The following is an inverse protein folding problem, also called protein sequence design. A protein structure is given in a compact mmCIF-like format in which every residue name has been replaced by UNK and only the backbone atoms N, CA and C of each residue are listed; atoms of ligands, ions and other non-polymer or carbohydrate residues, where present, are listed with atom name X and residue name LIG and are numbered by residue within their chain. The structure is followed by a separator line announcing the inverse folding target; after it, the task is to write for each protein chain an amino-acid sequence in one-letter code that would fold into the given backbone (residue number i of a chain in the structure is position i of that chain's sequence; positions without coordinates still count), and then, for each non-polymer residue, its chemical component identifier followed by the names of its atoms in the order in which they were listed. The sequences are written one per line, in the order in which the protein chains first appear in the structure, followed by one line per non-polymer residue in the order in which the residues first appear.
data_IF_053547439907
#
_entry.id   IF_053547439907
#
_cell.length_a   1.000
_cell.length_b   1.000
_cell.length_c   1.000
_cell.angle_alpha   90.00
_cell.angle_beta   90.00
_cell.angle_gamma   90.00
#
_symmetry.space_group_name_H-M   'P 1'
#
loop_
_entity.id
_entity.type
_entity.pdbx_description
1 polymer ?
#
# COMPACT_ATOMS: atom_id res chain seq x y z
N UNK A 1 9.33 27.74 -19.68
CA UNK A 1 8.19 28.96 -19.16
C UNK A 1 6.97 28.61 -19.09
N UNK A 2 6.47 27.91 -19.54
CA UNK A 2 4.41 27.71 -19.37
C UNK A 2 5.11 26.99 -17.40
N UNK A 3 5.88 26.36 -17.39
CA UNK A 3 5.97 26.43 -15.78
C UNK A 3 6.45 27.53 -14.67
N UNK A 4 6.23 28.33 -14.84
CA UNK A 4 6.87 29.50 -14.48
C UNK A 4 8.36 28.85 -12.86
N UNK A 5 9.02 27.91 -13.97
CA UNK A 5 10.04 27.31 -13.33
C UNK A 5 11.37 27.37 -14.48
N UNK A 6 12.09 27.95 -13.89
CA UNK A 6 13.69 28.35 -15.19
C UNK A 6 14.39 27.32 -15.32
N UNK A 7 13.58 26.04 -16.09
CA UNK A 7 14.41 24.85 -16.51
C UNK A 7 14.69 25.46 -17.86
N UNK A 8 16.27 25.31 -18.35
CA UNK A 8 16.78 25.05 -19.63
C UNK A 8 17.10 24.07 -20.14
N UNK A 9 17.07 24.34 -21.53
CA UNK A 9 18.00 23.38 -22.32
C UNK A 9 18.71 23.16 -23.46
N UNK A 10 19.37 22.43 -23.68
CA UNK A 10 20.61 22.61 -24.64
C UNK A 10 20.50 21.83 -25.33
N UNK A 11 20.56 22.20 -26.93
CA UNK A 11 20.14 21.55 -28.01
C UNK A 11 21.60 20.12 -28.00
N UNK A 12 22.82 20.28 -27.44
CA UNK A 12 23.51 18.89 -27.62
C UNK A 12 23.60 18.85 -26.24
N UNK A 13 23.52 17.60 -25.64
CA UNK A 13 23.84 17.02 -24.11
C UNK A 13 25.41 17.57 -23.86
N UNK A 14 25.66 17.84 -22.60
CA UNK A 14 26.73 18.40 -21.69
C UNK A 14 27.01 17.08 -20.55
N UNK A 15 27.94 16.93 -21.45
CA UNK A 15 28.62 16.13 -19.80
C UNK A 15 28.58 16.79 -18.58
N UNK A 16 27.76 16.42 -17.42
CA UNK A 16 27.43 16.83 -15.89
C UNK A 16 27.95 15.71 -14.92
N UNK A 17 28.41 14.70 -15.03
CA UNK A 17 28.84 14.02 -14.09
C UNK A 17 29.53 12.73 -14.73
N UNK A 18 30.74 12.34 -13.70
CA UNK A 18 31.55 11.02 -14.19
C UNK A 18 31.19 9.76 -13.22
N UNK A 19 30.39 8.94 -13.43
CA UNK A 19 30.31 8.11 -12.28
C UNK A 19 31.54 6.87 -12.61
N UNK A 20 32.23 6.66 -11.36
CA UNK A 20 33.37 5.76 -11.29
C UNK A 20 32.56 4.40 -10.38
N UNK A 21 32.42 3.19 -10.70
CA UNK A 21 32.03 2.05 -10.01
C UNK A 21 32.84 1.15 -10.29
N UNK A 22 34.13 1.15 -9.48
CA UNK A 22 35.35 0.28 -9.28
C UNK A 22 35.76 0.46 -10.73
N UNK A 23 36.29 -0.08 -11.61
CA UNK A 23 36.94 0.27 -12.68
C UNK A 23 36.52 0.84 -13.72
N UNK A 24 35.16 0.73 -14.02
CA UNK A 24 34.45 1.34 -14.84
C UNK A 24 33.94 2.67 -14.41
N UNK A 25 34.28 3.72 -15.56
CA UNK A 25 33.93 4.78 -16.17
C UNK A 25 32.76 5.32 -16.54
N UNK A 26 31.69 5.83 -16.06
CA UNK A 26 30.41 5.88 -16.68
C UNK A 26 30.79 7.87 -17.12
N UNK A 27 30.06 8.17 -18.69
CA UNK A 27 29.91 9.65 -18.60
C UNK A 27 28.89 9.74 -18.70
N UNK A 28 28.23 10.44 -18.04
CA UNK A 28 26.74 10.95 -17.83
C UNK A 28 26.68 12.18 -18.14
N UNK A 29 25.83 12.52 -19.46
CA UNK A 29 25.24 13.62 -20.49
C UNK A 29 23.78 13.92 -20.00
N UNK A 30 23.67 15.12 -20.24
CA UNK A 30 22.29 15.73 -20.06
C UNK A 30 21.98 16.54 -20.57
N UNK A 31 20.74 17.19 -21.49
CA UNK A 31 20.38 18.64 -21.88
C UNK A 31 19.53 19.79 -21.27
N UNK A 32 19.26 19.07 -20.17
CA UNK A 32 18.32 20.05 -19.23
C UNK A 32 19.15 20.34 -17.87
N UNK A 33 19.35 21.56 -17.60
CA UNK A 33 19.46 22.08 -16.16
C UNK A 33 18.16 23.39 -15.70
N UNK A 34 18.08 23.17 -14.03
CA UNK A 34 17.36 23.73 -13.77
C UNK A 34 17.88 24.84 -12.32
N UNK A 35 17.52 26.02 -11.85
CA UNK A 35 18.04 27.13 -11.30
C UNK A 35 17.72 26.16 -9.96
N UNK A 36 18.24 26.50 -9.16
CA UNK A 36 18.82 25.55 -7.97
C UNK A 36 17.65 25.72 -6.89
N UNK A 37 17.08 27.23 -6.92
CA UNK A 37 15.85 27.25 -6.07
C UNK A 37 14.80 26.60 -6.72
N UNK A 38 14.27 26.33 -7.95
CA UNK A 38 13.19 25.51 -8.78
C UNK A 38 13.69 24.08 -8.11
N UNK A 39 14.91 23.75 -8.21
CA UNK A 39 15.25 22.36 -7.89
C UNK A 39 14.99 21.86 -6.84
N UNK A 40 15.45 22.89 -5.31
CA UNK A 40 14.92 22.72 -3.90
C UNK A 40 13.38 22.74 -3.50
N UNK A 41 12.96 23.22 -3.97
CA UNK A 41 11.43 23.67 -3.55
C UNK A 41 10.65 22.32 -4.49
N UNK A 42 10.75 22.20 -5.63
CA UNK A 42 10.62 20.82 -6.15
C UNK A 42 10.84 19.28 -5.53
N UNK A 43 12.14 19.39 -5.17
CA UNK A 43 13.09 18.17 -4.52
C UNK A 43 12.74 17.95 -2.98
N UNK A 44 11.92 19.22 -2.22
CA UNK A 44 12.01 19.13 -0.77
C UNK A 44 10.53 18.23 -0.32
N UNK A 45 9.99 17.90 -0.95
CA UNK A 45 8.91 16.26 -0.55
C UNK A 45 9.62 15.04 -0.74
N UNK A 46 10.89 15.52 -1.89
CA UNK A 46 11.26 13.80 -2.78
C UNK A 46 12.33 13.08 -1.48
N UNK A 47 12.28 12.58 -1.05
CA UNK A 47 13.13 11.47 0.50
C UNK A 47 14.18 10.61 -0.09
N UNK A 48 14.07 10.44 -1.61
CA UNK A 48 15.40 9.46 -1.92
C UNK A 48 16.70 10.21 -1.97
N UNK A 49 17.68 9.90 -1.36
CA UNK A 49 19.07 10.37 -1.09
C UNK A 49 19.99 11.12 -2.41
N UNK A 50 19.49 10.29 -3.33
CA UNK A 50 19.94 10.68 -4.73
C UNK A 50 19.64 12.25 -5.41
N UNK A 51 18.53 12.33 -4.68
CA UNK A 51 18.38 14.26 -4.93
C UNK A 51 18.14 14.89 -3.75
N UNK A 52 19.06 15.23 -2.96
CA UNK A 52 19.61 15.68 -2.22
C UNK A 52 20.52 16.63 -3.20
N UNK A 53 20.03 18.20 -3.00
CA UNK A 53 21.04 18.87 -3.91
C UNK A 53 22.57 19.00 -3.77
N UNK A 54 22.94 18.41 -2.63
CA UNK A 54 24.32 18.15 -1.97
C UNK A 54 24.92 16.62 -3.07
N UNK A 55 24.40 16.15 -4.09
CA UNK A 55 24.54 15.00 -4.85
C UNK A 55 24.12 15.27 -5.92
N UNK A 56 23.71 16.35 -6.62
CA UNK A 56 23.87 16.75 -8.00
C UNK A 56 24.77 17.39 -8.18
N UNK A 57 25.07 17.54 -9.32
CA UNK A 57 26.23 18.65 -10.06
C UNK A 57 25.46 20.43 -10.09
N UNK A 58 26.31 21.02 -9.75
CA UNK A 58 25.61 22.42 -9.95
C UNK A 58 26.57 23.32 -10.40
N UNK A 59 26.35 23.95 -11.42
CA UNK A 59 27.61 25.12 -11.79
C UNK A 59 26.66 26.07 -12.67
N UNK A 60 26.95 27.46 -12.07
CA UNK A 60 26.63 28.95 -12.70
C UNK A 60 24.77 29.06 -12.13
N UNK A 61 24.85 28.49 -10.87
CA UNK A 61 23.34 28.24 -10.31
C UNK A 61 22.41 27.06 -10.79
N UNK A 62 22.66 26.65 -11.44
CA UNK A 62 21.83 25.54 -11.98
C UNK A 62 22.55 24.33 -11.99
N UNK A 63 20.98 22.91 -11.58
CA UNK A 63 21.58 21.76 -11.01
C UNK A 63 20.84 21.01 -12.48
N UNK A 64 21.61 20.59 -12.93
CA UNK A 64 22.01 19.53 -13.99
C UNK A 64 21.39 18.28 -13.90
N UNK A 65 20.27 17.30 -14.42
CA UNK A 65 19.69 16.39 -14.12
C UNK A 65 19.67 15.88 -15.68
N UNK A 66 19.39 14.12 -15.14
CA UNK A 66 18.81 13.51 -16.29
C UNK A 66 17.30 13.37 -16.87
N UNK A 67 17.19 13.12 -18.08
CA UNK A 67 15.81 13.27 -18.49
C UNK A 67 14.34 12.83 -17.01
N UNK A 68 14.89 11.60 -16.55
CA UNK A 68 14.01 10.67 -15.71
C UNK A 68 13.85 11.77 -14.38
N UNK A 69 15.01 12.10 -14.24
CA UNK A 69 14.94 13.41 -13.19
C UNK A 69 14.20 14.02 -12.99
N UNK A 70 14.34 15.03 -14.61
CA UNK A 70 13.38 15.94 -14.59
C UNK A 70 11.80 15.45 -14.94
N UNK A 71 11.81 14.48 -15.31
CA UNK A 71 10.28 14.00 -15.28
C UNK A 71 9.64 13.92 -13.44
N UNK A 72 10.49 13.40 -12.89
CA UNK A 72 10.14 12.99 -11.77
C UNK A 72 9.47 14.40 -10.67
N UNK A 73 10.55 15.71 -11.07
CA UNK A 73 10.36 16.70 -10.36
C UNK A 73 8.79 17.18 -10.84
N UNK A 74 9.02 17.19 -12.16
CA UNK A 74 7.49 17.67 -13.31
C UNK A 74 6.10 16.98 -12.64
N UNK A 75 6.23 16.04 -11.95
CA UNK A 75 5.33 14.31 -11.34
C UNK A 75 4.89 15.61 -10.01
N UNK A 76 6.05 15.44 -8.91
CA UNK A 76 5.93 16.23 -8.08
C UNK A 76 5.47 17.71 -8.04
N UNK A 77 5.74 18.66 -8.92
CA UNK A 77 5.06 20.07 -9.24
C UNK A 77 3.79 19.90 -9.70
N UNK A 78 3.39 19.09 -10.27
CA UNK A 78 1.68 18.90 -10.63
C UNK A 78 0.88 17.95 -9.43
N UNK A 79 1.80 16.88 -8.64
CA UNK A 79 0.96 16.67 -7.06
C UNK A 79 0.79 18.14 -6.47
N UNK A 80 1.76 18.94 -6.14
CA UNK A 80 1.35 19.72 -5.37
C UNK A 80 0.69 20.46 -5.96
N UNK A 81 0.17 20.86 -7.02
CA UNK A 81 -0.83 21.72 -7.70
C UNK A 81 -1.96 21.11 -7.80
N UNK A 82 -2.28 20.14 -7.75
CA UNK A 82 -3.34 19.21 -7.84
C UNK A 82 -3.96 19.24 -5.99
N UNK A 83 -2.97 19.05 -5.36
CA UNK A 83 -3.14 19.39 -3.63
C UNK A 83 -3.56 20.72 -3.15
N UNK A 84 -3.20 21.66 -3.70
CA UNK A 84 -3.15 22.94 -3.50
C UNK A 84 -4.63 23.02 -4.32
N UNK A 85 -5.22 22.48 -5.06
CA UNK A 85 -6.64 23.07 -5.90
C UNK A 85 -7.60 22.25 -5.01
N UNK A 86 -7.12 21.00 -4.68
CA UNK A 86 -7.97 20.30 -3.66
C UNK A 86 -8.59 21.32 -2.43
N UNK A 87 -7.43 21.75 -2.01
CA UNK A 87 -7.30 22.40 -0.86
C UNK A 87 -7.92 23.56 -0.85
N UNK A 88 -8.49 24.33 -1.90
CA UNK A 88 -8.73 25.70 -1.93
C UNK A 88 -10.52 25.62 -2.41
N UNK A 89 -10.57 24.40 -3.65
CA UNK A 89 -12.10 24.71 -4.15
C UNK A 89 -12.85 23.22 -4.36
N UNK A 90 -13.38 22.38 -3.81
CA UNK A 90 -13.81 20.97 -4.45
C UNK A 90 -14.26 20.88 -5.60
N UNK A 91 -14.76 22.24 -6.13
CA UNK A 91 -15.52 21.58 -7.12
C UNK A 91 -14.80 22.46 -8.75
N UNK A 92 -13.82 22.20 -8.16
CA UNK A 92 -12.65 23.14 -9.50
C UNK A 92 -12.10 21.72 -9.73
N UNK A 93 -12.18 20.41 -9.23
CA UNK A 93 -11.52 19.33 -9.46
C UNK A 93 -12.02 18.41 -11.22
N UNK A 94 -13.16 18.80 -10.75
CA UNK A 94 -14.07 18.25 -12.31
C UNK A 94 -13.40 19.13 -12.89
N UNK A 95 -13.76 20.08 -13.26
CA UNK A 95 -13.38 21.05 -14.49
C UNK A 95 -12.48 21.20 -14.89
N UNK A 96 -11.14 20.80 -13.89
CA UNK A 96 -9.56 20.68 -14.16
C UNK A 96 -9.81 19.39 -15.16
N UNK A 97 -10.12 18.01 -14.40
CA UNK A 97 -10.30 17.01 -15.21
C UNK A 97 -11.41 16.97 -16.27
N UNK A 98 -12.17 17.67 -16.62
CA UNK A 98 -12.86 17.83 -18.16
C UNK A 98 -11.49 18.68 -19.17
N UNK A 99 -11.04 19.46 -18.84
CA UNK A 99 -9.71 20.29 -19.23
C UNK A 99 -8.73 19.16 -19.86
N UNK A 100 -8.49 18.35 -19.13
CA UNK A 100 -7.05 17.49 -18.94
C UNK A 100 -8.17 16.53 -20.12
N UNK A 101 -8.88 16.18 -19.92
CA UNK A 101 -9.34 15.00 -20.80
C UNK A 101 -9.87 14.96 -22.32
N UNK A 102 -9.40 16.69 -23.18
CA UNK A 102 -9.64 17.07 -23.84
C UNK A 102 -8.19 17.05 -24.96
N UNK A 103 -7.01 16.88 -23.87
CA UNK A 103 -5.73 16.64 -24.25
C UNK A 103 -5.23 15.53 -25.38
N UNK A 104 -4.73 15.44 -26.71
CA UNK A 104 -5.06 14.41 -27.16
C UNK A 104 -3.99 13.32 -26.68
N UNK A 105 -4.77 11.99 -26.62
CA UNK A 105 -3.70 11.21 -26.00
C UNK A 105 -3.45 11.19 -24.58
N UNK A 106 -3.99 12.18 -23.72
CA UNK A 106 -4.46 12.02 -22.52
C UNK A 106 -5.36 11.07 -21.98
N UNK A 107 -6.59 11.25 -22.36
CA UNK A 107 -7.99 10.26 -22.18
C UNK A 107 -7.57 8.85 -22.33
N UNK A 108 -6.92 8.47 -23.47
CA UNK A 108 -6.50 6.63 -23.29
C UNK A 108 -5.41 6.37 -22.06
N UNK A 109 -4.79 7.71 -21.65
CA UNK A 109 -3.86 7.57 -20.32
C UNK A 109 -4.91 7.51 -19.11
N UNK A 110 -5.52 8.53 -19.30
CA UNK A 110 -6.75 8.58 -17.99
C UNK A 110 -7.50 6.95 -17.79
N UNK A 111 -8.40 6.56 -19.54
CA UNK A 111 -8.92 5.70 -19.10
C UNK A 111 -8.23 4.17 -19.04
N UNK A 112 -7.29 3.93 -19.23
CA UNK A 112 -6.08 2.96 -18.94
C UNK A 112 -5.89 2.97 -17.52
N UNK A 113 -5.54 4.29 -17.08
CA UNK A 113 -5.44 4.31 -15.42
C UNK A 113 -6.58 4.15 -14.50
N UNK A 114 -8.06 4.47 -14.88
CA UNK A 114 -9.17 4.27 -14.37
C UNK A 114 -9.62 2.73 -14.25
N UNK A 115 -9.62 2.14 -15.61
CA UNK A 115 -9.59 0.74 -15.52
C UNK A 115 -8.84 -0.36 -14.40
N UNK A 116 -7.76 0.11 -14.42
CA UNK A 116 -6.37 -0.25 -13.77
C UNK A 116 -6.97 -0.10 -12.05
N UNK A 117 -7.08 1.09 -12.29
CA UNK A 117 -7.52 1.32 -10.56
C UNK A 117 -9.09 1.20 -10.28
N UNK A 118 -9.91 0.82 -11.25
CA UNK A 118 -11.87 -0.25 -11.10
C UNK A 118 -11.19 -1.43 -10.57
N UNK A 119 -10.71 -1.95 -11.11
CA UNK A 119 -9.95 -3.38 -10.46
C UNK A 119 -9.76 -3.22 -9.13
N UNK A 120 -8.82 -2.37 -8.51
CA UNK A 120 -8.46 -2.00 -7.71
C UNK A 120 -9.39 -1.32 -6.60
N UNK A 121 -10.30 -0.76 -7.18
CA UNK A 121 -11.34 0.02 -6.11
C UNK A 121 -12.10 -0.89 -5.40
N UNK A 122 -12.77 -2.08 -5.99
CA UNK A 122 -13.41 -3.40 -5.02
C UNK A 122 -12.24 -3.68 -4.27
N UNK A 123 -10.91 -3.83 -4.38
CA UNK A 123 -10.19 -4.36 -2.85
C UNK A 123 -9.93 -3.27 -1.77
N UNK A 124 -10.56 -2.00 -2.37
CA UNK A 124 -10.90 -0.23 -1.37
C UNK A 124 -12.37 -0.42 -1.39
N UNK A 125 -13.18 -0.86 -1.94
CA UNK A 125 -14.49 -0.86 -1.29
C UNK A 125 -15.21 -1.75 -0.40
N UNK A 126 -13.79 -3.01 -0.26
CA UNK A 126 -13.87 -3.56 0.80
C UNK A 126 -13.16 -2.79 1.69
N UNK A 127 -12.26 -2.20 2.13
CA UNK A 127 -11.21 -1.57 2.85
C UNK A 127 -12.40 -0.82 3.91
N UNK A 128 -13.33 -1.82 4.61
CA UNK A 128 -13.18 -1.31 5.70
C UNK A 128 -12.27 -1.03 6.72
N UNK A 129 -11.93 -0.10 7.51
CA UNK A 129 -11.16 -0.10 8.58
C UNK A 129 -11.36 -1.28 9.32
N UNK A 130 -10.87 -2.12 9.68
CA UNK A 130 -10.97 -3.28 10.79
C UNK A 130 -9.63 -2.68 11.40
N UNK A 131 -10.16 -1.63 12.72
CA UNK A 131 -9.04 -2.34 13.52
C UNK A 131 -10.38 -2.58 15.10
N UNK A 132 -9.24 -3.11 15.78
CA UNK A 132 -9.70 -3.73 16.63
C UNK A 132 -10.67 -2.62 17.80
N UNK A 133 -11.43 -3.05 18.30
CA UNK A 133 -12.41 -2.46 19.41
C UNK A 133 -12.83 -3.71 20.19
N UNK A 134 -12.42 -2.49 21.92
CA UNK A 134 -12.43 -3.28 22.83
C UNK A 134 -13.69 -4.18 22.95
N UNK A 135 -14.15 -5.70 23.17
CA UNK A 135 -15.37 -6.37 23.81
C UNK A 135 -15.83 -6.44 22.14
N UNK A 136 -15.13 -6.19 20.59
CA UNK A 136 -15.46 -6.92 19.98
C UNK A 136 -15.18 -7.76 19.01
N UNK A 137 -15.78 -9.22 19.22
CA UNK A 137 -15.07 -10.79 18.69
C UNK A 137 -15.13 -10.33 17.25
N UNK A 138 -14.16 -10.45 16.71
CA UNK A 138 -13.99 -10.50 15.27
C UNK A 138 -13.48 -11.78 15.16
N UNK A 139 -13.17 -13.05 16.11
CA UNK A 139 -12.92 -14.20 15.86
C UNK A 139 -13.66 -14.82 14.34
N UNK A 140 -15.02 -14.64 14.31
CA UNK A 140 -16.09 -14.89 13.27
C UNK A 140 -15.71 -15.07 12.27
N UNK A 141 -14.92 -13.90 11.92
CA UNK A 141 -14.75 -13.02 10.39
C UNK A 141 -13.38 -13.26 9.95
N UNK A 142 -12.55 -14.45 10.63
CA UNK A 142 -11.47 -14.64 10.69
C UNK A 142 -11.10 -15.99 9.43
N UNK A 143 -10.07 -15.89 8.91
CA UNK A 143 -10.24 -17.20 8.00
C UNK A 143 -9.29 -18.41 8.51
N UNK A 144 -9.61 -19.50 8.03
CA UNK A 144 -9.33 -20.81 8.51
C UNK A 144 -7.82 -20.70 9.02
N UNK A 145 -7.07 -19.90 8.29
CA UNK A 145 -5.74 -20.50 8.60
C UNK A 145 -5.17 -19.87 10.02
N UNK A 146 -5.80 -18.94 10.52
CA UNK A 146 -5.48 -17.90 11.46
C UNK A 146 -6.78 -18.31 12.47
N UNK A 147 -7.85 -18.93 12.43
CA UNK A 147 -8.51 -19.88 13.24
C UNK A 147 -7.79 -20.92 13.84
N UNK A 148 -7.20 -21.68 12.82
CA UNK A 148 -6.26 -22.88 13.30
C UNK A 148 -5.40 -22.64 14.19
N UNK A 149 -4.33 -21.42 13.77
CA UNK A 149 -3.64 -20.79 14.77
C UNK A 149 -3.94 -20.68 16.06
N UNK A 150 -5.09 -20.04 16.09
CA UNK A 150 -5.54 -19.42 17.50
C UNK A 150 -5.79 -20.91 18.46
N UNK A 151 -6.71 -21.68 17.90
CA UNK A 151 -7.27 -22.88 18.29
C UNK A 151 -5.94 -23.58 19.13
N UNK A 152 -4.90 -23.70 18.55
CA UNK A 152 -3.61 -24.92 18.41
C UNK A 152 -3.14 -24.22 19.88
N UNK A 153 -3.30 -22.37 19.62
CA UNK A 153 -2.56 -21.71 20.80
C UNK A 153 -3.17 -22.08 21.74
N UNK A 154 -4.79 -21.41 21.80
CA UNK A 154 -5.88 -21.95 22.93
C UNK A 154 -5.18 -23.33 23.89
N UNK A 155 -5.43 -24.32 23.05
CA UNK A 155 -5.23 -26.12 23.48
C UNK A 155 -4.19 -26.32 23.95
N UNK A 156 -2.76 -24.99 24.21
CA UNK A 156 -1.98 -25.30 24.65
C UNK A 156 -0.75 -25.61 23.52
N UNK A 157 -0.84 -26.65 22.57
CA UNK A 157 -0.51 -26.63 21.37
C UNK A 157 0.99 -25.89 21.27
N UNK A 158 2.07 -26.02 20.88
CA UNK A 158 3.60 -26.08 20.38
C UNK A 158 3.15 -25.23 19.12
N UNK A 159 3.31 -23.69 18.72
CA UNK A 159 3.31 -22.99 17.32
C UNK A 159 4.57 -22.92 16.74
N UNK A 160 4.78 -23.29 15.62
CA UNK A 160 5.88 -23.37 14.72
C UNK A 160 6.00 -21.81 14.63
N UNK A 161 7.50 -21.60 14.56
CA UNK A 161 8.23 -20.12 14.36
C UNK A 161 7.16 -19.35 13.34
N UNK A 162 6.93 -19.58 11.68
CA UNK A 162 6.23 -19.09 10.99
C UNK A 162 4.63 -18.70 11.50
N UNK A 163 4.18 -19.71 12.49
CA UNK A 163 2.74 -20.20 12.82
C UNK A 163 3.06 -18.14 13.75
N UNK A 164 3.57 -18.34 14.74
CA UNK A 164 4.03 -17.20 15.28
C UNK A 164 3.89 -15.68 14.43
N UNK A 165 5.04 -15.82 13.41
CA UNK A 165 5.08 -14.41 12.90
C UNK A 165 3.83 -14.29 12.08
N UNK A 166 3.23 -15.15 11.69
CA UNK A 166 1.88 -14.92 10.60
C UNK A 166 0.87 -14.26 11.47
N UNK A 167 0.84 -14.94 12.56
CA UNK A 167 -0.57 -14.30 13.76
C UNK A 167 0.18 -12.97 14.12
N UNK A 168 1.08 -12.77 14.31
CA UNK A 168 1.45 -11.23 14.70
C UNK A 168 1.28 -10.34 14.23
N UNK A 169 1.63 -10.89 12.77
CA UNK A 169 1.73 -9.68 11.46
C UNK A 169 0.08 -9.45 11.33
N UNK A 170 -0.66 -10.28 11.16
CA UNK A 170 -1.97 -10.62 10.82
C UNK A 170 -2.79 -9.66 11.86
N UNK A 171 -2.94 -10.00 13.28
CA UNK A 171 -3.58 -9.27 14.48
C UNK A 171 -2.64 -7.56 14.45
N UNK A 172 -1.63 -7.50 14.21
CA UNK A 172 -0.85 -6.18 14.05
C UNK A 172 -1.90 -5.24 12.87
N UNK A 173 -2.21 -6.04 11.77
CA UNK A 173 -2.67 -5.21 10.35
C UNK A 173 -4.12 -5.32 10.96
N UNK A 174 -4.71 -5.93 11.71
CA UNK A 174 -6.22 -5.47 12.22
C UNK A 174 -5.79 -4.45 13.45
N UNK A 175 -4.75 -3.80 13.75
CA UNK A 175 -4.24 -2.82 15.09
C UNK A 175 -4.85 -3.43 16.21
N UNK A 176 -4.95 -5.08 16.57
CA UNK A 176 -4.55 -4.74 17.90
C UNK A 176 -3.92 -4.64 19.02
N UNK A 177 -3.82 -4.15 19.98
CA UNK A 177 -3.39 -3.74 20.90
C UNK A 177 -2.07 -5.00 21.29
N UNK A 178 -0.82 -4.33 21.44
CA UNK A 178 0.35 -5.31 21.01
C UNK A 178 -0.17 -6.01 22.64
N UNK A 179 -0.60 -6.08 24.02
CA UNK A 179 -0.66 -7.03 25.09
C UNK A 179 -1.55 -7.60 24.70
N UNK A 180 -2.87 -7.59 23.73
CA UNK A 180 -3.89 -8.87 23.43
C UNK A 180 -3.20 -9.45 22.82
N UNK A 181 -2.09 -9.12 21.72
CA UNK A 181 -1.24 -10.19 20.94
C UNK A 181 -0.17 -11.43 21.64
N UNK A 182 0.36 -10.42 22.55
CA UNK A 182 0.98 -11.09 23.62
C UNK A 182 0.83 -12.02 24.47
N UNK A 183 -0.75 -12.17 25.19
CA UNK A 183 -1.67 -12.84 25.45
C UNK A 183 -2.06 -14.17 25.15
N UNK A 184 -2.33 -13.93 23.74
CA UNK A 184 -2.52 -15.30 22.39
C UNK A 184 -1.33 -16.46 23.08
N UNK A 185 -0.46 -15.75 23.25
CA UNK A 185 0.68 -16.65 23.21
C UNK A 185 1.03 -17.60 25.01
N UNK A 186 0.11 -17.12 25.50
CA UNK A 186 0.10 -17.31 27.67
C UNK A 186 -0.38 -18.97 27.60
N UNK A 187 -0.38 -19.68 26.60
CA UNK A 187 -1.16 -20.96 26.71
C UNK A 187 0.08 -21.70 26.68
N UNK A 188 0.94 -21.19 25.52
CA UNK A 188 2.13 -22.04 24.88
C UNK A 188 3.00 -22.79 25.76
N UNK A 189 3.64 -23.62 25.75
CA UNK A 189 4.63 -24.37 27.16
C UNK A 189 5.75 -23.59 27.11
N UNK A 190 6.16 -23.24 25.99
CA UNK A 190 7.45 -22.48 25.94
C UNK A 190 7.45 -20.39 25.72
N UNK A 191 6.27 -20.02 26.40
CA UNK A 191 5.92 -18.43 27.09
C UNK A 191 6.59 -17.62 27.81
N UNK A 192 7.54 -17.05 27.34
CA UNK A 192 7.94 -16.53 27.73
C UNK A 192 7.82 -14.93 27.88
N UNK A 193 7.04 -14.18 28.46
CA UNK A 193 6.77 -12.60 28.58
C UNK A 193 7.21 -11.54 28.00
N UNK A 194 8.56 -11.74 28.32
CA UNK A 194 9.57 -10.63 27.98
C UNK A 194 10.01 -10.92 26.77
N UNK A 195 10.44 -11.95 26.11
CA UNK A 195 10.79 -12.13 24.57
C UNK A 195 9.78 -11.91 23.83
N UNK A 196 8.55 -12.63 24.39
CA UNK A 196 7.21 -12.16 23.33
C UNK A 196 7.16 -10.70 23.33
N UNK A 197 7.36 -10.28 24.26
CA UNK A 197 6.79 -8.65 23.90
C UNK A 197 7.65 -8.07 23.61
N UNK A 198 9.32 -8.33 23.03
CA UNK A 198 10.23 -8.06 22.34
C UNK A 198 10.52 -7.88 20.57
N UNK A 199 9.16 -9.56 20.30
CA UNK A 199 9.47 -9.78 18.85
C UNK A 199 8.21 -8.97 18.47
N UNK A 200 6.90 -8.96 19.34
CA UNK A 200 5.71 -8.35 19.10
C UNK A 200 5.64 -6.84 18.71
N UNK A 201 6.49 -5.95 19.62
CA UNK A 201 7.09 -4.54 19.47
C UNK A 201 8.07 -4.70 18.65
N UNK A 202 8.91 -5.70 18.33
CA UNK A 202 9.67 -4.88 16.99
C UNK A 202 8.97 -5.51 15.53
N UNK A 203 8.24 -6.68 15.16
CA UNK A 203 7.10 -6.78 14.56
C UNK A 203 6.48 -5.33 14.26
N UNK A 204 5.78 -5.14 14.99
CA UNK A 204 5.21 -3.82 14.60
C UNK A 204 6.00 -2.20 14.33
N UNK A 205 6.99 -2.06 15.22
CA UNK A 205 8.26 -1.29 14.43
C UNK A 205 8.43 -1.52 13.14
N UNK A 206 8.69 -2.72 12.49
CA UNK A 206 8.75 -2.45 11.16
C UNK A 206 8.13 -2.59 9.84
N UNK A 207 6.68 -2.63 10.76
CA UNK A 207 5.54 -2.08 9.78
C UNK A 207 5.12 -3.59 9.24
N UNK A 208 5.40 -4.80 9.57
CA UNK A 208 5.21 -5.87 8.83
C UNK A 208 3.78 -6.42 8.24
N UNK A 209 3.62 -6.77 7.18
CA UNK A 209 2.34 -7.22 6.92
C UNK A 209 1.98 -8.73 6.60
N UNK A 210 0.96 -8.97 6.91
CA UNK A 210 0.65 -10.13 6.81
C UNK A 210 0.94 -11.19 5.37
N UNK A 211 1.23 -12.30 5.17
CA UNK A 211 1.05 -13.21 3.95
C UNK A 211 0.10 -13.44 3.35
N UNK A 212 0.48 -13.28 1.88
CA UNK A 212 -0.74 -13.36 0.97
C UNK A 212 -0.73 -14.96 1.17
N UNK A 213 -2.34 -14.75 0.25
CA UNK A 213 -2.86 -16.84 -0.10
C UNK A 213 -1.84 -17.77 -0.44
N UNK A 214 -1.46 -17.01 -1.49
CA UNK A 214 -0.06 -17.90 -1.87
C UNK A 214 0.88 -18.39 -0.93
N UNK A 215 1.59 -17.27 -0.20
CA UNK A 215 2.50 -17.53 0.16
C UNK A 215 2.26 -18.35 1.77
N UNK A 216 1.15 -18.18 2.18
CA UNK A 216 0.34 -19.15 3.00
C UNK A 216 0.55 -20.42 2.22
N UNK A 217 0.08 -21.23 1.59
CA UNK A 217 -0.32 -22.24 0.66
C UNK A 217 1.24 -22.92 0.77
N UNK A 218 2.37 -21.59 0.24
CA UNK A 218 3.57 -22.32 -0.18
C UNK A 218 4.20 -22.94 1.51
N UNK A 219 4.04 -22.39 2.70
CA UNK A 219 4.35 -22.59 3.70
C UNK A 219 3.34 -23.09 4.41
N UNK A 220 2.52 -23.83 3.86
CA UNK A 220 2.05 -24.90 4.58
C UNK A 220 0.99 -24.52 5.57
N UNK A 221 0.40 -23.26 5.38
CA UNK A 221 -0.32 -22.14 6.57
C UNK A 221 -1.81 -22.70 5.88
N UNK A 222 -1.93 -22.48 4.76
CA UNK A 222 -2.89 -22.43 4.50
C UNK A 222 -4.19 -23.62 4.76
N UNK A 223 -5.23 -23.27 6.01
CA UNK A 223 -6.12 -24.35 6.25
C UNK A 223 -7.66 -24.25 5.43
N UNK A 224 -7.65 -23.99 3.79
CA UNK A 224 -8.73 -23.73 2.99
C UNK A 224 -9.65 -24.96 2.93
N UNK A 225 -8.59 -25.96 2.61
CA UNK A 225 -9.44 -27.03 2.08
C UNK A 225 -9.18 -28.31 3.27
N UNK A 226 -8.93 -28.10 4.92
CA UNK A 226 -8.93 -28.62 6.19
C UNK A 226 -10.41 -28.24 6.47
N UNK A 227 -10.76 -27.17 6.47
CA UNK A 227 -12.26 -26.50 6.96
C UNK A 227 -12.99 -26.34 6.21
N UNK A 228 -12.90 -26.92 4.58
CA UNK A 228 -13.80 -26.67 3.70
C UNK A 228 -14.40 -25.47 3.56
N UNK A 229 -13.91 -24.49 3.32
CA UNK A 229 -13.98 -22.88 3.84
C UNK A 229 -14.10 -22.42 2.02
N UNK A 230 -15.48 -22.34 1.78
CA UNK A 230 -16.06 -21.79 0.51
C UNK A 230 -15.48 -20.56 0.39
N UNK A 231 -15.18 -19.37 1.07
CA UNK A 231 -15.16 -17.69 0.50
C UNK A 231 -13.18 -18.62 -0.14
N UNK A 232 -12.14 -19.13 0.73
CA UNK A 232 -10.98 -19.69 0.31
C UNK A 232 -11.15 -19.91 -0.85
N UNK A 233 -11.59 -21.15 -1.16
CA UNK A 233 -11.79 -22.10 -2.02
C UNK A 233 -12.54 -21.72 -3.79
N UNK A 234 -13.75 -21.20 -3.75
CA UNK A 234 -14.22 -20.67 -4.94
C UNK A 234 -13.61 -19.59 -4.94
N UNK A 235 -14.26 -18.67 -3.95
CA UNK A 235 -13.91 -16.56 -3.77
C UNK A 235 -15.29 -16.11 -3.51
N UNK A 236 -15.43 -15.48 -4.63
CA UNK A 236 -16.58 -14.16 -4.44
C UNK A 236 -17.03 -13.74 -5.64
N UNK A 237 -17.94 -13.86 -6.33
CA UNK A 237 -18.45 -12.86 -6.91
C UNK A 237 -18.67 -11.73 -6.97
N UNK A 238 -17.93 -10.83 -8.14
CA UNK A 238 -18.13 -9.40 -8.30
C UNK A 238 -19.54 -8.91 -9.10
N UNK A 239 -20.04 -8.38 -8.44
CA UNK A 239 -21.56 -7.50 -9.48
C UNK A 239 -21.16 -6.88 -9.96
N UNK A 240 -19.78 -6.50 -9.77
CA UNK A 240 -19.48 -5.18 -10.52
C UNK A 240 -18.73 -5.30 -11.97
N UNK A 241 -17.87 -6.42 -11.68
CA UNK A 241 -17.11 -6.93 -13.15
C UNK A 241 -17.86 -8.05 -13.43
N UNK A 242 -18.92 -8.79 -13.29
CA UNK A 242 -19.61 -9.92 -13.76
C UNK A 242 -19.13 -10.97 -13.75
N UNK A 243 -17.96 -11.34 -12.68
CA UNK A 243 -16.87 -12.64 -12.84
C UNK A 243 -16.94 -13.08 -11.44
N UNK A 244 -16.26 -14.06 -11.48
CA UNK A 244 -15.86 -14.99 -10.21
C UNK A 244 -14.49 -14.72 -9.79
N UNK A 245 -14.42 -14.09 -8.34
CA UNK A 245 -12.72 -13.61 -8.18
C UNK A 245 -12.33 -14.23 -6.86
N UNK A 246 -11.45 -14.53 -6.74
CA UNK A 246 -10.35 -15.44 -5.67
C UNK A 246 -10.21 -14.43 -4.44
N UNK A 247 -10.18 -14.94 -3.14
CA UNK A 247 -9.66 -14.35 -2.46
C UNK A 247 -7.66 -14.49 -2.46
N UNK A 248 -7.49 -13.55 -2.73
CA UNK A 248 -5.41 -13.42 -2.68
C UNK A 248 -4.87 -13.23 -1.72
N UNK A 249 -5.61 -12.20 -0.65
CA UNK A 249 -5.00 -11.99 0.75
C UNK A 249 -5.71 -12.68 2.08
N UNK A 250 -5.76 -12.60 3.37
CA UNK A 250 -6.42 -13.16 4.41
C UNK A 250 -6.96 -11.78 4.89
N UNK A 251 -6.55 -10.33 4.64
CA UNK A 251 -7.01 -8.97 5.53
C UNK A 251 -8.66 -9.23 4.74
N UNK A 252 -8.46 -9.14 3.37
CA UNK A 252 -9.46 -9.13 2.62
C UNK A 252 -10.62 -10.09 2.40
N UNK A 253 -10.21 -10.93 3.03
CA UNK A 253 -11.37 -12.59 3.04
C UNK A 253 -11.87 -11.55 5.06
N UNK A 254 -11.09 -10.99 5.74
CA UNK A 254 -11.89 -10.45 6.88
C UNK A 254 -12.93 -9.18 6.41
N UNK A 255 -12.55 -8.38 5.90
CA UNK A 255 -13.22 -7.10 4.90
C UNK A 255 -14.32 -7.59 4.52
N UNK A 256 -14.27 -8.69 3.21
CA UNK A 256 -15.62 -8.83 2.64
C UNK A 256 -16.50 -10.10 3.66
N UNK A 257 -16.31 -10.36 4.62
CA UNK A 257 -17.15 -11.10 5.51
C UNK A 257 -17.62 -9.63 6.71
N UNK A 258 -17.15 -9.31 6.45
CA UNK A 258 -17.70 -7.85 8.02
C UNK A 258 -18.25 -6.87 6.66
N UNK A 259 -18.02 -6.81 5.64
CA UNK A 259 -19.09 -6.20 4.63
C UNK A 259 -20.53 -7.24 4.33
N UNK A 260 -20.08 -8.10 4.61
CA UNK A 260 -21.44 -9.31 4.04
C UNK A 260 -22.04 -9.57 5.25
N UNK A 261 -21.87 -8.89 6.45
CA UNK A 261 -22.65 -9.05 7.40
C UNK A 261 -23.28 -7.87 8.55
N UNK A 262 -22.43 -6.64 7.51
CA UNK A 262 -22.81 -5.39 7.21
C UNK A 262 -24.76 -5.43 6.92
N UNK A 263 -24.78 -5.93 5.46
CA UNK A 263 -25.41 -6.19 4.66
C UNK A 263 -26.79 -6.74 4.95
N UNK A 264 -25.93 -8.10 5.88
CA UNK A 264 -27.74 -8.73 6.28
C UNK A 264 -27.69 -8.30 7.33
N UNK A 265 -27.62 -7.72 8.19
CA UNK A 265 -28.08 -7.00 9.37
C UNK A 265 -28.81 -5.54 8.72
N UNK A 266 -28.29 -4.75 7.70
CA UNK A 266 -29.37 -4.18 7.06
C UNK A 266 -30.47 -4.24 6.60
N UNK A 267 -30.93 -5.79 6.18
CA UNK A 267 -31.52 -6.37 5.01
C UNK A 267 -32.54 -6.82 6.17
N UNK A 268 -31.85 -7.04 7.57
CA UNK A 268 -33.35 -7.75 8.22
C UNK A 268 -33.65 -6.49 9.07
N UNK A 269 -33.12 -5.41 9.52
CA UNK A 269 -34.08 -4.00 9.91
C UNK A 269 -34.79 -3.68 8.88
N UNK A 270 -34.79 -3.31 7.53
CA UNK A 270 -35.46 -2.99 6.31
C UNK A 270 -36.82 -4.31 6.56
N UNK A 271 -36.54 -4.92 6.90
CA UNK A 271 -37.76 -6.32 6.36
C UNK A 271 -38.57 -6.93 7.91
N UNK A 272 -37.92 -6.01 9.36
CA UNK A 272 -39.06 -5.80 10.30
C UNK A 272 -39.46 -4.67 10.23
N UNK A 273 -39.67 -3.53 9.42
CA UNK A 273 -40.14 -2.39 9.17
C UNK A 273 -41.23 -2.06 7.87
N UNK A 274 -41.63 -3.70 7.78
CA UNK A 274 -42.45 -3.61 6.33
C UNK A 274 -43.61 -4.97 6.85
#
# INVERSE_FOLDING_TARGET
RDLNHDVLYYQEPIKYKLNIVKDQKEILSTNFRIHYTDYLSLSSSLRDDYRRLVNNPISEGYVFLSRNNLIRLLQEYIRNKILEIKSTDQGNVDKMRDQLLKIDGFREIYDKILAQWEVKKEEFEYSIDIQYKQGENLSNIFPPCIKEILSKAREGENLEHTERLYLVFFLHALEYPSEEVINVFSSLPDFDREKTAYQVEFAKKKGYTPHSCDTLKSLNLCMAKKHNDKLCLEGYYSKKLDEQKKIKHPLFYVQFNKYKNLKTRENLAEGESS
#
